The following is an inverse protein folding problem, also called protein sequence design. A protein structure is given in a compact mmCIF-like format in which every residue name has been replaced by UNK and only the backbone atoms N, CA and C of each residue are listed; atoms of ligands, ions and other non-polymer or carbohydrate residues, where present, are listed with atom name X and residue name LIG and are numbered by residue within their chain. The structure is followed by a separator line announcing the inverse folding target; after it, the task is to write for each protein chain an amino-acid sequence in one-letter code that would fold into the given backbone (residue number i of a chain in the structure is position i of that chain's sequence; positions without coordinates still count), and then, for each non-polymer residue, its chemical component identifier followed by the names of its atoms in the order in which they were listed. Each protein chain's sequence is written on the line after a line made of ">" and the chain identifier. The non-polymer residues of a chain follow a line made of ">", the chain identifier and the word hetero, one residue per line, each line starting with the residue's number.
data_IF_489963453842
#
_entry.id   IF_489963453842
#
_cell.length_a   1.000
_cell.length_b   1.000
_cell.length_c   1.000
_cell.angle_alpha   90.00
_cell.angle_beta   90.00
_cell.angle_gamma   90.00
#
_symmetry.space_group_name_H-M   'P 1'
#
loop_
_entity.id
_entity.type
_entity.pdbx_description
1 polymer ?
#
# COMPACT_ATOMS: atom_id res chain seq x y z
N UNK A 1 12.82 -7.28 -2.88
CA UNK A 1 14.40 -6.98 -3.36
C UNK A 1 14.95 -7.23 -2.20
N UNK A 2 14.38 -6.54 -0.60
CA UNK A 2 15.62 -6.13 0.15
C UNK A 2 15.99 -8.07 0.80
N UNK A 3 14.89 -8.72 1.21
CA UNK A 3 14.75 -9.72 1.81
C UNK A 3 15.68 -11.13 0.89
N UNK A 4 15.95 -10.76 -0.47
CA UNK A 4 17.02 -11.68 -1.55
C UNK A 4 17.97 -10.89 -0.83
N UNK A 5 18.50 -9.68 -0.73
CA UNK A 5 19.77 -9.26 -0.83
C UNK A 5 20.53 -9.42 0.48
N UNK A 6 19.88 -9.35 1.63
CA UNK A 6 19.91 -9.37 2.95
C UNK A 6 20.34 -10.81 3.25
N UNK A 7 19.80 -11.98 2.88
CA UNK A 7 20.10 -13.79 2.83
C UNK A 7 21.15 -13.92 2.01
N UNK A 8 21.42 -13.33 1.31
CA UNK A 8 22.68 -13.36 0.12
C UNK A 8 22.68 -13.81 -0.65
N UNK A 9 23.42 -14.10 -2.35
CA UNK A 9 23.16 -15.46 -3.25
C UNK A 9 23.27 -17.37 -2.62
N UNK A 10 22.38 -17.74 -3.05
CA UNK A 10 22.47 -19.06 -2.30
C UNK A 10 23.51 -19.42 -3.76
N UNK A 11 24.33 -19.68 -3.87
CA UNK A 11 25.89 -20.34 -4.47
C UNK A 11 25.63 -22.00 -3.62
N UNK A 12 24.92 -22.32 -4.45
CA UNK A 12 24.76 -23.97 -4.82
C UNK A 12 26.70 -25.19 -4.40
N UNK A 13 26.79 -25.56 -3.40
CA UNK A 13 27.41 -26.71 -3.50
C UNK A 13 29.32 -26.06 -3.69
N UNK A 14 30.12 -25.52 -2.72
CA UNK A 14 31.54 -25.84 -1.83
C UNK A 14 31.56 -25.58 -0.94
N UNK A 15 32.40 -27.00 -0.36
CA UNK A 15 33.00 -27.24 0.90
C UNK A 15 34.37 -26.42 0.97
N UNK A 16 34.18 -25.15 1.59
CA UNK A 16 34.72 -24.73 2.26
C UNK A 16 34.77 -23.31 3.78
N UNK A 17 34.91 -23.08 4.55
CA UNK A 17 34.69 -22.60 5.67
C UNK A 17 33.72 -21.27 5.96
N UNK A 18 32.32 -21.33 6.24
CA UNK A 18 31.50 -20.61 6.53
C UNK A 18 32.05 -19.16 6.78
N UNK A 19 32.98 -18.48 7.51
CA UNK A 19 33.01 -17.46 7.95
C UNK A 19 33.26 -16.31 7.29
N UNK A 20 33.69 -16.20 6.15
CA UNK A 20 33.41 -15.44 4.86
C UNK A 20 32.52 -14.43 4.67
N UNK A 21 31.11 -14.90 4.65
CA UNK A 21 29.80 -14.94 3.42
C UNK A 21 28.99 -14.23 4.94
N UNK A 22 29.44 -14.17 5.64
CA UNK A 22 28.47 -13.65 7.04
C UNK A 22 28.12 -12.19 6.84
N UNK A 23 29.56 -11.45 6.58
CA UNK A 23 29.29 -9.88 6.29
C UNK A 23 28.87 -9.16 5.09
N UNK A 24 28.55 -10.26 3.50
CA UNK A 24 28.13 -9.48 3.00
C UNK A 24 26.65 -9.22 2.66
N UNK A 25 26.17 -10.10 3.46
CA UNK A 25 24.02 -9.43 4.31
C UNK A 25 23.96 -8.83 5.22
N UNK A 26 24.95 -8.06 5.65
CA UNK A 26 24.75 -6.47 6.50
C UNK A 26 24.34 -5.65 5.58
N UNK A 27 23.81 -5.33 4.78
CA UNK A 27 23.12 -4.25 3.61
C UNK A 27 24.14 -2.75 3.76
N UNK A 28 25.62 -3.16 3.67
CA UNK A 28 26.38 -2.27 4.02
C UNK A 28 25.84 -1.09 2.99
N UNK A 29 25.67 -1.12 1.64
CA UNK A 29 25.21 0.16 0.85
C UNK A 29 24.14 1.03 1.77
N UNK A 30 23.23 0.51 2.35
CA UNK A 30 22.51 1.42 3.44
C UNK A 30 22.71 1.97 4.51
N UNK A 31 22.55 2.91 4.33
CA UNK A 31 22.55 4.17 6.03
C UNK A 31 20.96 3.95 6.45
N UNK A 32 19.77 4.19 5.54
CA UNK A 32 18.81 3.98 5.97
C UNK A 32 17.95 3.50 5.76
N UNK A 33 16.94 2.90 6.07
CA UNK A 33 15.90 1.90 5.53
C UNK A 33 14.45 2.26 5.72
N UNK A 34 13.19 2.82 5.00
CA UNK A 34 12.46 3.09 5.45
C UNK A 34 11.36 1.60 4.53
N UNK A 35 10.41 1.24 6.01
CA UNK A 35 9.65 0.41 5.48
C UNK A 35 7.98 0.97 6.05
N UNK A 36 7.18 1.13 4.92
CA UNK A 36 5.92 1.66 4.80
C UNK A 36 4.78 0.30 4.99
N UNK A 37 3.62 0.98 4.99
CA UNK A 37 2.59 0.06 5.49
C UNK A 37 2.55 -1.28 6.58
N UNK A 38 3.33 -0.73 7.58
CA UNK A 38 4.32 -1.46 8.11
C UNK A 38 2.71 -1.95 9.35
N UNK A 39 1.24 -1.50 9.02
CA UNK A 39 0.26 -1.98 9.35
C UNK A 39 -0.54 -3.05 9.41
N UNK A 40 -0.19 -3.73 6.94
CA UNK A 40 -0.91 -4.28 6.84
C UNK A 40 -0.45 -5.88 7.69
N UNK A 41 0.34 -6.15 8.59
CA UNK A 41 1.09 -7.01 8.87
C UNK A 41 1.24 -8.66 8.54
N UNK A 42 1.52 -8.03 7.24
CA UNK A 42 2.08 -9.69 5.79
C UNK A 42 3.37 -9.86 6.65
N UNK A 43 2.99 -11.37 6.08
CA UNK A 43 4.09 -12.37 6.54
C UNK A 43 5.80 -11.30 6.22
N UNK A 44 5.77 -11.34 4.24
CA UNK A 44 7.08 -10.53 4.05
C UNK A 44 7.06 -9.73 5.26
N UNK A 45 6.45 -8.35 5.43
CA UNK A 45 6.49 -7.34 6.49
C UNK A 45 7.24 -7.98 7.75
N UNK A 46 6.23 -8.66 7.87
CA UNK A 46 6.98 -9.07 9.96
C UNK A 46 8.19 -10.02 9.52
N UNK A 47 8.79 -10.74 8.11
CA UNK A 47 10.12 -11.41 8.19
C UNK A 47 11.21 -9.93 8.18
N UNK A 48 10.69 -8.60 6.96
CA UNK A 48 11.60 -8.23 6.88
C UNK A 48 12.03 -7.09 8.33
N UNK A 49 10.88 -6.70 9.00
CA UNK A 49 11.20 -6.22 10.34
C UNK A 49 11.95 -7.16 11.28
N UNK A 50 11.79 -8.85 11.59
CA UNK A 50 12.62 -9.47 12.06
C UNK A 50 14.40 -9.05 11.47
N UNK A 51 14.64 -9.82 10.48
CA UNK A 51 15.56 -9.36 9.54
C UNK A 51 16.07 -8.14 9.80
N UNK A 52 15.31 -6.83 9.95
CA UNK A 52 16.28 -5.59 10.00
C UNK A 52 16.60 -4.94 11.39
N UNK A 53 15.98 -5.82 12.64
CA UNK A 53 16.65 -5.80 13.68
C UNK A 53 17.44 -6.59 13.83
N UNK A 54 17.95 -7.74 13.33
CA UNK A 54 19.11 -8.53 13.71
C UNK A 54 19.99 -7.82 12.79
N UNK A 55 20.24 -7.33 11.71
CA UNK A 55 21.00 -6.64 11.20
C UNK A 55 21.52 -5.64 11.59
N UNK A 56 20.72 -4.73 12.38
CA UNK A 56 20.76 -3.26 13.04
C UNK A 56 21.74 -4.18 14.21
N UNK A 57 21.27 -4.84 15.09
CA UNK A 57 21.83 -4.87 16.32
C UNK A 57 23.79 -5.85 15.75
N UNK A 58 23.68 -6.64 14.31
CA UNK A 58 24.96 -6.72 14.39
C UNK A 58 26.12 -6.08 13.58
N UNK A 59 25.23 -4.55 13.09
CA UNK A 59 26.35 -3.85 12.58
C UNK A 59 26.43 -3.02 14.07
N UNK A 60 25.63 -2.59 14.64
CA UNK A 60 26.12 -2.04 16.32
C UNK A 60 27.57 -2.84 16.77
N UNK A 61 26.90 -4.12 17.14
CA UNK A 61 28.20 -4.85 17.88
C UNK A 61 29.53 -4.47 16.57
N UNK A 62 29.66 -5.22 15.45
CA UNK A 62 30.95 -4.93 14.57
C UNK A 62 31.41 -3.53 14.61
N UNK A 63 30.41 -2.51 14.71
CA UNK A 63 30.47 -1.08 14.86
C UNK A 63 32.17 -1.04 16.49
N UNK A 64 31.14 -1.34 17.41
CA UNK A 64 31.74 -1.80 18.90
C UNK A 64 33.01 -2.07 18.78
N UNK A 65 33.50 -2.99 17.86
CA UNK A 65 34.79 -4.05 17.86
C UNK A 65 35.33 -3.26 16.95
N UNK A 66 35.29 -2.28 16.10
CA UNK A 66 36.02 -1.72 15.61
C UNK A 66 35.95 -1.56 13.86
N UNK A 67 35.21 -2.03 14.04
CA UNK A 67 34.68 -1.77 12.39
C UNK A 67 34.53 -1.19 11.53
N UNK A 68 35.19 0.05 10.87
CA UNK A 68 35.13 1.30 10.45
C UNK A 68 34.67 1.26 8.98
N UNK A 69 34.33 0.39 8.60
CA UNK A 69 33.76 0.23 7.17
C UNK A 69 32.05 0.20 7.05
N UNK A 70 31.98 -0.21 8.36
CA UNK A 70 30.23 -0.02 8.40
C UNK A 70 29.93 1.18 9.61
N UNK A 71 28.45 1.69 9.34
CA UNK A 71 27.83 2.69 9.58
C UNK A 71 26.75 1.93 10.11
N UNK A 72 26.17 2.81 11.18
CA UNK A 72 24.73 2.64 12.13
C UNK A 72 23.66 2.25 10.85
N UNK A 73 22.66 1.19 10.76
CA UNK A 73 21.86 1.16 10.31
C UNK A 73 20.17 1.49 11.00
N UNK A 74 19.60 2.98 10.38
CA UNK A 74 18.96 3.36 10.93
C UNK A 74 17.39 2.92 10.36
N UNK A 75 16.31 2.40 10.94
CA UNK A 75 15.28 1.85 10.42
C UNK A 75 13.97 3.28 10.66
N UNK A 76 13.52 3.43 9.78
CA UNK A 76 12.29 4.05 9.73
C UNK A 76 10.80 3.38 9.74
N UNK A 77 10.08 3.22 9.90
CA UNK A 77 8.66 2.47 10.03
C UNK A 77 7.42 3.38 10.29
N UNK A 78 6.74 3.25 8.97
CA UNK A 78 5.78 3.94 8.56
C UNK A 78 4.56 3.11 8.78
N UNK A 79 3.04 3.78 9.12
CA UNK A 79 1.89 3.01 9.61
C UNK A 79 1.02 3.96 9.96
N UNK A 80 -0.26 4.01 8.80
CA UNK A 80 -1.22 4.34 9.10
C UNK A 80 -2.06 4.38 10.39
N UNK A 81 -1.95 3.69 10.88
CA UNK A 81 -2.34 2.96 12.21
C UNK A 81 -1.95 3.71 13.42
N UNK A 82 -3.09 3.67 14.74
CA UNK A 82 -2.32 4.55 15.58
C UNK A 82 -1.49 3.97 16.61
N UNK A 83 -1.53 2.27 16.94
CA UNK A 83 -0.43 1.32 17.82
C UNK A 83 1.05 1.40 16.80
N UNK A 84 1.38 2.57 17.50
CA UNK A 84 2.89 2.73 16.65
C UNK A 84 3.66 1.93 18.11
N UNK A 85 3.10 1.55 19.29
CA UNK A 85 3.54 0.82 20.37
C UNK A 85 3.95 -0.25 20.38
N UNK A 86 3.85 -1.31 19.60
CA UNK A 86 3.99 -2.40 19.09
C UNK A 86 5.70 -2.39 18.25
N UNK A 87 5.48 -1.58 17.61
CA UNK A 87 6.73 -1.54 16.82
C UNK A 87 8.09 -1.27 17.58
N UNK A 88 7.30 0.54 17.97
CA UNK A 88 8.30 0.47 19.23
C UNK A 88 8.94 -0.47 20.04
N UNK A 89 8.06 -1.01 20.88
CA UNK A 89 8.21 -2.13 21.56
C UNK A 89 9.52 -3.63 21.21
N UNK A 90 8.96 -3.59 19.83
CA UNK A 90 9.67 -4.85 19.24
C UNK A 90 11.36 -3.98 19.32
N UNK A 91 11.35 -3.32 18.60
CA UNK A 91 12.51 -2.65 18.49
C UNK A 91 13.34 -1.74 19.30
N UNK A 92 13.11 -1.88 20.43
CA UNK A 92 13.66 -0.89 21.52
C UNK A 92 14.74 -2.14 22.14
N UNK A 93 15.49 -1.44 22.50
CA UNK A 93 17.12 -1.89 23.33
C UNK A 93 16.94 -1.49 24.69
N UNK A 94 17.24 -2.31 25.50
CA UNK A 94 17.12 -2.30 27.40
C UNK A 94 17.67 -0.23 27.73
N UNK A 95 19.06 0.09 27.07
CA UNK A 95 18.85 1.60 27.60
C UNK A 95 17.98 2.60 26.65
N UNK A 96 17.55 2.34 25.89
CA UNK A 96 17.16 2.82 24.93
C UNK A 96 15.13 2.77 23.77
N UNK A 97 14.88 3.53 24.17
CA UNK A 97 13.59 3.67 23.50
C UNK A 97 13.34 4.22 22.15
N UNK A 98 12.43 3.72 21.91
CA UNK A 98 12.62 3.97 20.03
C UNK A 98 11.58 5.40 20.30
N UNK A 99 11.77 6.33 19.62
CA UNK A 99 10.88 7.40 19.24
C UNK A 99 9.91 7.32 18.22
N UNK A 100 8.55 7.49 18.95
CA UNK A 100 7.62 7.46 17.89
C UNK A 100 7.12 9.15 17.30
N UNK A 101 6.86 9.13 16.31
CA UNK A 101 6.34 10.87 15.45
C UNK A 101 5.12 10.62 15.18
N UNK A 102 4.11 11.17 15.78
CA UNK A 102 2.82 11.36 14.72
C UNK A 102 2.84 12.81 13.69
N UNK A 103 2.23 12.03 12.78
CA UNK A 103 2.08 13.39 11.59
C UNK A 103 0.75 13.20 11.38
N UNK A 104 0.11 14.98 11.45
CA UNK A 104 -0.95 14.66 11.13
C UNK A 104 -1.10 15.25 10.04
N UNK A 105 -2.08 14.55 9.70
CA UNK A 105 -2.30 14.43 7.68
C UNK A 105 -3.95 15.53 7.81
N UNK A 106 -3.85 16.20 6.63
CA UNK A 106 -5.33 16.76 6.44
C UNK A 106 -6.61 15.86 6.61
N UNK A 107 -7.51 15.86 6.57
CA UNK A 107 -8.46 14.79 7.02
C UNK A 107 -9.32 16.06 6.28
N UNK A 108 -9.93 15.37 4.97
CA UNK A 108 -11.42 16.40 4.52
C UNK A 108 -12.62 15.41 5.35
N UNK A 109 -13.18 16.31 5.34
CA UNK A 109 -14.77 15.88 5.89
C UNK A 109 -15.47 15.10 5.27
N UNK A 110 -15.54 13.84 6.12
CA UNK A 110 -16.18 12.53 5.45
C UNK A 110 -17.59 12.63 5.59
N UNK A 111 -18.53 11.97 5.05
CA UNK A 111 -20.19 12.01 5.41
C UNK A 111 -20.49 10.63 4.73
N UNK A 112 -20.64 9.81 5.79
CA UNK A 112 -21.66 8.64 5.27
C UNK A 112 -22.97 8.63 5.33
N UNK A 113 -23.37 7.46 4.21
CA UNK A 113 -24.51 7.56 3.68
C UNK A 113 -24.66 5.84 3.62
N UNK A 114 -25.59 5.39 4.46
CA UNK A 114 -25.54 4.02 4.69
C UNK A 114 -27.56 3.69 3.63
N UNK A 115 -27.63 2.79 2.83
CA UNK A 115 -29.13 2.37 2.44
C UNK A 115 -29.85 1.82 3.58
N UNK A 116 -31.09 2.24 3.38
CA UNK A 116 -32.28 2.35 4.63
C UNK A 116 -32.56 0.56 4.86
N UNK A 117 -33.07 0.46 3.73
CA UNK A 117 -33.35 -1.30 3.48
C UNK A 117 -32.48 -1.99 2.75
N UNK A 118 -32.05 -3.08 2.97
CA UNK A 118 -31.23 -4.06 2.03
C UNK A 118 -31.48 -4.26 0.64
N UNK A 119 -30.24 -4.02 0.06
CA UNK A 119 -30.41 -4.60 -1.59
C UNK A 119 -30.29 -5.63 -1.73
N UNK A 120 -31.19 -6.34 -2.71
CA UNK A 120 -30.76 -7.22 -3.61
C UNK A 120 -29.83 -7.19 -4.62
N UNK A 121 -30.14 -6.28 -5.28
CA UNK A 121 -28.97 -6.45 -6.41
C UNK A 121 -27.83 -5.30 -6.19
N UNK A 122 -27.04 -5.13 -5.12
CA UNK A 122 -26.07 -4.39 -4.92
C UNK A 122 -25.04 -3.55 -5.84
N UNK A 123 -25.05 -4.40 -6.72
CA UNK A 123 -24.53 -4.17 -8.00
C UNK A 123 -25.46 -3.08 -8.70
N UNK A 124 -25.98 -3.41 -9.30
CA UNK A 124 -27.46 -2.29 -9.70
C UNK A 124 -27.32 -0.95 -8.75
N UNK A 125 -27.51 -1.20 -7.64
CA UNK A 125 -27.19 -0.30 -6.74
C UNK A 125 -26.18 0.49 -6.79
N UNK A 126 -25.33 0.13 -6.67
CA UNK A 126 -23.72 0.75 -6.81
C UNK A 126 -24.20 1.38 -7.96
N UNK A 127 -24.27 0.81 -9.43
CA UNK A 127 -24.24 1.68 -10.70
C UNK A 127 -24.90 3.06 -10.49
N UNK A 128 -26.43 2.65 -10.07
CA UNK A 128 -27.11 3.69 -9.57
C UNK A 128 -26.60 4.96 -9.32
N UNK A 129 -26.03 4.66 -8.19
CA UNK A 129 -25.39 5.45 -6.96
C UNK A 129 -24.27 5.88 -7.53
N UNK A 130 -23.55 5.56 -8.52
CA UNK A 130 -22.41 6.61 -9.19
C UNK A 130 -22.65 7.04 -10.52
N UNK A 131 -23.81 6.90 -11.17
CA UNK A 131 -24.54 7.51 -12.08
C UNK A 131 -25.39 8.93 -11.00
N UNK A 132 -25.87 8.47 -10.39
CA UNK A 132 -26.55 10.07 -9.54
C UNK A 132 -25.61 10.82 -8.58
N UNK A 133 -24.53 10.59 -8.18
CA UNK A 133 -23.21 11.27 -8.13
C UNK A 133 -23.20 12.13 -8.61
N UNK A 134 -22.16 11.15 -10.35
CA UNK A 134 -21.79 11.94 -11.27
C UNK A 134 -22.43 13.16 -11.96
N UNK A 135 -24.54 13.15 -11.97
CA UNK A 135 -24.68 13.81 -12.56
C UNK A 135 -25.26 14.62 -11.44
N UNK A 136 -25.55 14.71 -10.00
CA UNK A 136 -25.67 15.56 -8.73
C UNK A 136 -24.59 16.06 -7.99
N UNK A 137 -23.38 15.53 -8.15
CA UNK A 137 -22.50 16.05 -7.42
C UNK A 137 -21.70 17.06 -8.05
N UNK A 138 -20.76 17.68 -6.88
CA UNK A 138 -19.47 18.54 -8.01
C UNK A 138 -18.44 17.74 -8.74
N UNK A 139 -18.15 17.66 -9.68
CA UNK A 139 -16.91 17.45 -10.12
C UNK A 139 -15.79 16.93 -8.95
N UNK A 140 -15.65 15.51 -9.48
CA UNK A 140 -14.57 14.80 -8.50
C UNK A 140 -14.39 13.03 -9.17
N UNK A 141 -13.86 12.19 -8.39
CA UNK A 141 -13.14 11.05 -8.55
C UNK A 141 -14.52 10.08 -7.51
N UNK A 142 -14.25 9.08 -8.19
CA UNK A 142 -15.93 7.84 -7.99
C UNK A 142 -14.86 6.90 -7.64
N UNK A 143 -14.62 6.19 -6.32
CA UNK A 143 -14.04 4.72 -6.02
C UNK A 143 -15.09 3.49 -5.72
N UNK A 144 -14.85 2.73 -6.89
CA UNK A 144 -16.73 1.78 -6.12
C UNK A 144 -15.22 0.38 -5.57
N UNK A 145 -15.27 -0.41 -4.87
CA UNK A 145 -15.38 -0.93 -4.33
C UNK A 145 -16.16 -2.53 -4.28
N UNK A 146 -15.79 -3.20 -5.17
CA UNK A 146 -16.36 -4.55 -5.41
C UNK A 146 -15.59 -6.01 -5.21
N UNK A 147 -15.88 -7.18 -4.75
CA UNK A 147 -16.25 -8.23 -4.65
C UNK A 147 -14.57 -9.36 -5.49
N UNK A 148 -14.50 -8.80 -6.69
CA UNK A 148 -14.23 -9.35 -7.70
C UNK A 148 -14.27 -9.09 -8.99
N UNK A 149 -13.28 -9.34 -9.82
CA UNK A 149 -13.07 -8.79 -11.23
C UNK A 149 -14.29 -9.54 -11.91
N UNK A 150 -15.31 -10.33 -12.05
CA UNK A 150 -16.25 -10.44 -12.29
C UNK A 150 -17.49 -9.36 -12.95
N UNK A 151 -16.98 -8.87 -10.94
CA UNK A 151 -18.33 -7.88 -11.12
C UNK A 151 -17.39 -6.72 -11.35
N UNK A 152 -16.62 -6.47 -10.98
CA UNK A 152 -15.85 -4.92 -11.85
C UNK A 152 -16.09 -4.54 -13.04
N UNK A 153 -15.91 -5.83 -14.18
CA UNK A 153 -16.00 -5.62 -14.83
C UNK A 153 -17.72 -5.34 -15.72
N UNK A 154 -18.28 -6.72 -15.20
CA UNK A 154 -20.07 -6.02 -15.20
C UNK A 154 -20.13 -4.93 -14.94
N UNK A 155 -19.88 -4.32 -13.53
CA UNK A 155 -20.20 -2.60 -13.34
C UNK A 155 -19.45 -1.45 -14.32
N UNK A 156 -18.22 -1.85 -14.87
CA UNK A 156 -18.03 -1.24 -15.90
C UNK A 156 -18.36 -0.96 -16.99
N UNK A 157 -19.25 -2.19 -17.60
CA UNK A 157 -20.02 -2.33 -19.18
C UNK A 157 -21.19 -1.60 -18.57
N UNK A 158 -21.83 -1.55 -17.69
CA UNK A 158 -23.10 -1.17 -17.21
C UNK A 158 -22.69 0.48 -17.49
N UNK A 159 -21.82 0.78 -16.74
CA UNK A 159 -21.69 2.34 -16.75
C UNK A 159 -21.25 2.58 -18.25
N UNK A 160 -20.58 2.38 -18.80
CA UNK A 160 -20.14 2.30 -19.90
C UNK A 160 -21.46 2.10 -20.72
N UNK A 161 -22.42 1.64 -21.01
CA UNK A 161 -23.89 1.72 -21.79
C UNK A 161 -24.02 3.35 -21.01
N UNK A 162 -24.80 3.30 -19.48
CA UNK A 162 -25.13 4.31 -19.20
C UNK A 162 -24.40 6.00 -19.86
N UNK A 163 -23.52 5.76 -19.39
CA UNK A 163 -22.25 6.87 -20.02
C UNK A 163 -22.53 7.55 -21.35
N UNK A 164 -22.61 6.42 -22.48
CA UNK A 164 -22.89 6.74 -23.68
C UNK A 164 -23.83 7.55 -23.80
N UNK A 165 -25.35 7.39 -22.89
CA UNK A 165 -26.66 7.22 -22.62
C UNK A 165 -26.60 8.87 -22.31
N UNK A 166 -25.68 9.49 -21.42
CA UNK A 166 -25.46 10.98 -20.55
C UNK A 166 -25.54 12.03 -20.97
N UNK A 167 -24.98 12.02 -22.82
CA UNK A 167 -24.80 13.26 -23.25
C UNK A 167 -26.15 13.70 -24.06
N UNK A 168 -26.29 12.52 -24.58
CA UNK A 168 -28.44 12.97 -25.52
C UNK A 168 -29.04 13.49 -24.31
N UNK A 169 -28.76 12.27 -23.29
CA UNK A 169 -29.62 13.04 -22.11
C UNK A 169 -29.76 14.18 -21.51
N UNK A 170 -28.71 14.36 -21.05
CA UNK A 170 -28.09 15.92 -20.90
C UNK A 170 -28.64 16.66 -21.72
N UNK A 171 -28.66 17.26 -23.18
CA UNK A 171 -29.08 17.80 -24.14
C UNK A 171 -30.81 17.73 -24.04
N UNK A 172 -30.97 16.99 -23.83
CA UNK A 172 -32.83 16.56 -23.88
C UNK A 172 -33.11 17.57 -22.99
N UNK A 173 -32.66 16.88 -21.83
CA UNK A 173 -33.37 17.50 -20.06
C UNK A 173 -32.75 18.90 -20.00
N UNK A 174 -31.47 19.76 -20.78
CA UNK A 174 -31.25 21.19 -20.27
C UNK A 174 -30.26 20.99 -19.63
N UNK A 175 -29.50 19.70 -19.19
CA UNK A 175 -28.37 19.79 -18.56
C UNK A 175 -26.99 20.19 -18.97
N UNK A 176 -26.47 21.16 -19.49
CA UNK A 176 -25.62 21.63 -20.90
C UNK A 176 -24.24 21.12 -20.14
N UNK A 177 -24.12 21.03 -18.53
CA UNK A 177 -22.66 20.34 -18.39
C UNK A 177 -22.58 19.18 -17.57
N UNK A 178 -22.75 18.10 -17.89
CA UNK A 178 -22.35 16.87 -17.79
C UNK A 178 -21.62 16.51 -18.29
N UNK A 179 -20.25 16.18 -17.49
CA UNK A 179 -18.97 15.75 -17.96
C UNK A 179 -18.76 14.43 -18.38
N UNK A 180 -18.17 13.59 -19.09
CA UNK A 180 -18.21 12.59 -19.83
C UNK A 180 -17.84 11.83 -18.56
N UNK A 181 -18.28 10.39 -18.36
CA UNK A 181 -17.90 9.53 -17.14
C UNK A 181 -16.52 8.27 -18.13
N UNK A 182 -15.32 8.95 -17.01
CA UNK A 182 -14.30 8.00 -17.52
C UNK A 182 -14.41 6.61 -16.74
N UNK A 183 -14.23 5.53 -16.81
CA UNK A 183 -14.38 4.56 -16.12
C UNK A 183 -12.80 3.31 -16.24
N UNK A 184 -12.35 3.07 -15.14
CA UNK A 184 -11.14 2.31 -14.86
C UNK A 184 -11.19 1.26 -14.00
N UNK A 185 -11.55 0.15 -14.71
CA UNK A 185 -11.30 -1.05 -13.59
C UNK A 185 -9.95 -0.85 -12.93
N UNK A 186 -9.75 -1.78 -12.35
CA UNK A 186 -8.95 -1.85 -11.02
C UNK A 186 -9.15 -2.81 -10.38
N UNK A 187 -7.91 -3.99 -10.79
CA UNK A 187 -7.77 -5.29 -9.75
C UNK A 187 -6.31 -5.83 -10.19
N UNK A 188 -5.70 -6.77 -9.54
CA UNK A 188 -4.34 -6.81 -9.41
C UNK A 188 -3.78 -7.83 -10.64
N UNK A 189 -5.13 -8.47 -11.46
CA UNK A 189 -4.39 -9.43 -12.56
C UNK A 189 -4.32 -8.12 -13.68
N UNK A 190 -4.30 -6.74 -13.82
CA UNK A 190 -4.58 -5.98 -14.80
C UNK A 190 -3.13 -6.19 -15.48
N UNK A 191 -3.08 -6.26 -16.89
CA UNK A 191 -1.81 -6.62 -17.08
C UNK A 191 -1.13 -5.33 -17.73
N UNK A 192 -0.20 -4.70 -17.51
CA UNK A 192 0.48 -3.28 -16.92
C UNK A 192 0.33 -2.44 -18.79
N UNK A 193 -0.30 -2.91 -19.48
CA UNK A 193 -0.26 -2.47 -20.91
C UNK A 193 -1.63 -1.87 -21.52
N UNK A 194 -2.87 -1.66 -20.43
CA UNK A 194 -3.29 -0.76 -20.80
C UNK A 194 -3.03 1.14 -21.33
N UNK A 195 -3.58 1.15 -22.37
CA UNK A 195 -2.62 2.76 -22.58
C UNK A 195 -3.95 3.69 -22.13
N UNK A 196 -2.90 4.57 -21.44
CA UNK A 196 -3.47 5.22 -20.95
C UNK A 196 -4.17 6.66 -21.34
#
# INVERSE_FOLDING_TARGET
>A
MLIREALGPHTSKSSAPRRKSAHASLLKKYRIIVIDEAHERSLRTDMVLGLMKRIQSERKKLITEGHTDLCPLKIVIMSATIDASVFARFFADPLRDVPVLYVAGRQHSVRMYHTQESCQDWTDAAVRTVMQIHVSKPLGDILVFATGQEEIESMAQSLQMFGAQLEPWSKEVGFDDVPALLIRPLYACLLYTSPS
#
